data_IF_994449463326
#
_entry.id   IF_994449463326
#
_cell.length_a   1.000
_cell.length_b   1.000
_cell.length_c   1.000
_cell.angle_alpha   90.00
_cell.angle_beta   90.00
_cell.angle_gamma   90.00
#
_symmetry.space_group_name_H-M   'P 1'
#
loop_
_entity.id
_entity.type
_entity.pdbx_description
1 polymer ?
#
# COMPACT_ATOMS: atom_id res chain seq x y z
N UNK A 1 -11.65 -18.65 -2.51
CA UNK A 1 -12.49 -20.28 -2.95
C UNK A 1 -14.03 -19.91 -2.31
N UNK A 2 -14.33 -19.29 -0.96
CA UNK A 2 -15.60 -18.44 -0.43
C UNK A 2 -16.10 -17.35 -1.44
N UNK A 3 -15.22 -16.29 -1.88
CA UNK A 3 -16.09 -15.37 -2.95
C UNK A 3 -16.86 -15.80 -4.33
N UNK A 4 -15.93 -17.07 -4.60
CA UNK A 4 -16.07 -17.49 -6.04
C UNK A 4 -17.31 -17.85 -6.04
N UNK A 5 -17.53 -18.95 -5.26
CA UNK A 5 -18.59 -19.74 -4.29
C UNK A 5 -19.99 -18.54 -3.95
N UNK A 6 -19.70 -17.51 -3.50
CA UNK A 6 -20.84 -16.38 -3.26
C UNK A 6 -20.83 -15.91 -4.44
N UNK A 7 -19.92 -15.47 -5.47
CA UNK A 7 -20.24 -15.22 -7.10
C UNK A 7 -20.73 -15.68 -8.42
N UNK A 8 -21.10 -17.23 -7.57
CA UNK A 8 -21.83 -18.53 -8.29
C UNK A 8 -23.05 -18.10 -7.65
N UNK A 9 -23.84 -17.48 -6.70
CA UNK A 9 -24.48 -17.90 -5.92
C UNK A 9 -25.51 -16.66 -6.34
N UNK A 10 -25.02 -15.70 -6.34
CA UNK A 10 -24.96 -13.81 -6.22
C UNK A 10 -24.03 -12.96 -7.32
N UNK A 11 -24.35 -13.46 -8.52
CA UNK A 11 -23.20 -12.43 -9.53
C UNK A 11 -22.93 -11.18 -9.17
N UNK A 12 -23.84 -10.48 -8.67
CA UNK A 12 -23.59 -8.48 -8.27
C UNK A 12 -23.23 -8.78 -6.95
N UNK A 13 -23.43 -9.45 -6.12
CA UNK A 13 -22.56 -9.20 -4.78
C UNK A 13 -21.51 -8.64 -4.75
N UNK A 14 -21.56 -6.78 -4.26
CA UNK A 14 -20.67 -5.81 -4.92
C UNK A 14 -19.94 -6.34 -3.30
N UNK A 15 -19.83 -6.58 -2.14
CA UNK A 15 -18.74 -7.13 -1.09
C UNK A 15 -17.96 -7.97 -1.51
N UNK A 16 -18.66 -9.39 -2.03
CA UNK A 16 -17.58 -10.35 -2.72
C UNK A 16 -17.11 -9.85 -3.44
N UNK A 17 -16.89 -9.07 -4.75
CA UNK A 17 -16.23 -8.44 -5.60
C UNK A 17 -15.35 -7.86 -5.41
N UNK A 18 -15.58 -6.65 -4.41
CA UNK A 18 -14.58 -5.98 -3.96
C UNK A 18 -13.67 -6.57 -2.67
N UNK A 19 -13.77 -7.87 -2.18
CA UNK A 19 -12.87 -8.33 -1.78
C UNK A 19 -12.15 -9.67 -2.32
N UNK A 20 -12.47 -10.50 -3.44
CA UNK A 20 -12.02 -11.22 -4.06
C UNK A 20 -10.89 -10.19 -5.06
N UNK A 21 -11.23 -9.32 -5.62
CA UNK A 21 -10.17 -7.94 -5.81
C UNK A 21 -9.31 -7.53 -4.83
N UNK A 22 -9.05 -6.71 -3.95
CA UNK A 22 -8.69 -7.18 -2.74
C UNK A 22 -7.81 -8.39 -1.76
N UNK A 23 -7.77 -9.53 -2.58
CA UNK A 23 -7.65 -10.35 -2.27
C UNK A 23 -6.48 -11.04 -3.58
N UNK A 24 -6.90 -10.60 -4.41
CA UNK A 24 -5.77 -11.16 -5.93
C UNK A 24 -5.24 -9.60 -5.69
N UNK A 25 -5.09 -8.22 -4.90
CA UNK A 25 -4.35 -7.32 -4.78
C UNK A 25 -3.39 -8.31 -4.25
N UNK A 26 -3.42 -8.35 -2.81
CA UNK A 26 -2.69 -9.01 -2.03
C UNK A 26 -1.72 -10.20 -2.15
N UNK A 27 -1.90 -10.39 -3.21
CA UNK A 27 -1.17 -11.67 -4.40
C UNK A 27 -0.23 -11.15 -5.15
N UNK A 28 -0.04 -10.23 -5.48
CA UNK A 28 0.27 -9.28 -6.34
C UNK A 28 -0.52 -10.18 -8.05
N UNK A 29 -1.31 -10.52 -8.21
CA UNK A 29 -2.40 -10.38 -8.89
C UNK A 29 -3.26 -9.30 -9.75
N UNK A 30 -2.55 -8.14 -9.67
CA UNK A 30 -2.68 -7.32 -10.40
C UNK A 30 -3.86 -7.14 -11.59
N UNK A 31 -3.70 -7.54 -12.27
CA UNK A 31 -4.91 -7.71 -13.66
C UNK A 31 -6.19 -8.54 -13.19
N UNK A 32 -6.29 -9.49 -12.51
CA UNK A 32 -7.43 -10.00 -11.92
C UNK A 32 -7.65 -9.12 -11.07
N UNK A 33 -7.25 -8.75 -9.83
CA UNK A 33 -7.92 -7.24 -8.97
C UNK A 33 -7.89 -6.25 -9.79
N UNK A 34 -7.64 -5.62 -11.09
CA UNK A 34 -8.14 -4.59 -11.81
C UNK A 34 -9.44 -4.72 -12.30
N UNK A 35 -9.84 -6.31 -13.10
CA UNK A 35 -10.98 -6.92 -13.44
C UNK A 35 -11.90 -7.01 -12.59
N UNK A 36 -11.51 -7.48 -11.15
CA UNK A 36 -12.78 -7.32 -10.01
C UNK A 36 -13.35 -6.00 -9.87
N UNK A 37 -12.18 -4.86 -9.89
CA UNK A 37 -12.98 -3.80 -9.37
C UNK A 37 -13.04 -2.86 -10.45
N UNK A 38 -13.06 -3.15 -11.60
CA UNK A 38 -13.95 -2.99 -12.78
C UNK A 38 -15.64 -3.44 -12.49
N UNK A 39 -15.75 -4.59 -12.29
CA UNK A 39 -16.59 -5.60 -12.11
C UNK A 39 -17.63 -4.54 -10.83
N UNK A 40 -16.72 -4.67 -10.02
CA UNK A 40 -17.09 -4.14 -9.08
C UNK A 40 -17.79 -2.16 -9.11
N UNK A 41 -17.26 -1.49 -9.86
CA UNK A 41 -17.64 -0.41 -10.24
C UNK A 41 -19.04 -0.43 -11.33
N UNK A 42 -19.29 -1.53 -12.16
CA UNK A 42 -20.30 -1.91 -12.92
C UNK A 42 -21.82 -2.17 -11.84
N UNK A 43 -21.22 -2.98 -11.12
CA UNK A 43 -22.18 -3.06 -9.79
C UNK A 43 -22.91 -2.32 -8.88
N UNK A 44 -21.75 -1.30 -8.56
CA UNK A 44 -22.18 -0.46 -7.57
C UNK A 44 -22.95 0.22 -7.78
N UNK A 45 -23.80 -0.35 -6.48
CA UNK A 45 -25.46 0.54 -5.86
C UNK A 45 -25.47 2.10 -5.73
N UNK A 46 -24.11 2.70 -4.87
CA UNK A 46 -24.17 3.98 -5.07
C UNK A 46 -22.46 4.68 -5.87
N UNK A 47 -22.88 5.70 -5.76
CA UNK A 47 -21.30 6.59 -6.15
C UNK A 47 -20.23 6.49 -5.25
N UNK A 48 -20.49 6.50 -3.64
CA UNK A 48 -18.86 6.19 -3.06
C UNK A 48 -18.40 5.03 -2.91
N UNK A 49 -19.53 4.27 -3.70
CA UNK A 49 -18.74 2.08 -4.31
C UNK A 49 -18.06 2.37 -5.58
N UNK A 50 -18.75 3.15 -6.23
CA UNK A 50 -17.71 3.07 -7.45
C UNK A 50 -16.20 4.20 -7.19
N UNK A 51 -16.31 5.38 -6.26
CA UNK A 51 -15.38 5.87 -6.37
C UNK A 51 -14.12 5.52 -5.53
N UNK A 52 -14.86 3.87 -4.04
CA UNK A 52 -14.07 3.15 -3.80
C UNK A 52 -13.35 2.03 -4.97
N UNK A 53 -14.08 1.91 -5.68
CA UNK A 53 -13.11 0.43 -6.88
C UNK A 53 -12.54 1.67 -8.10
N UNK A 54 -12.67 2.96 -8.17
CA UNK A 54 -11.81 3.45 -8.92
C UNK A 54 -10.44 3.57 -8.18
N UNK A 55 -10.26 3.92 -6.69
CA UNK A 55 -9.55 4.24 -5.96
C UNK A 55 -8.38 2.89 -5.87
N UNK A 56 -9.24 1.82 -5.57
CA UNK A 56 -8.40 0.83 -5.58
C UNK A 56 -7.52 0.69 -6.93
N UNK A 57 -8.23 0.70 -8.17
CA UNK A 57 -7.54 0.80 -9.58
C UNK A 57 -6.09 1.93 -9.34
N UNK A 58 -6.62 3.14 -9.53
CA UNK A 58 -5.38 3.50 -9.12
C UNK A 58 -4.29 3.67 -8.15
N UNK A 59 -4.85 2.64 -7.16
CA UNK A 59 -3.97 2.53 -5.90
C UNK A 59 -2.98 1.08 -7.15
N UNK A 60 -3.64 0.21 -7.63
CA UNK A 60 -3.17 -1.01 -8.61
C UNK A 60 -2.00 0.17 -9.36
N UNK A 61 -2.63 1.10 -10.02
CA UNK A 61 -2.09 1.33 -11.16
C UNK A 61 -0.56 2.02 -10.47
N UNK A 62 -0.65 2.86 -8.96
CA UNK A 62 0.74 3.21 -8.65
C UNK A 62 1.30 2.27 -8.38
N UNK A 63 1.06 1.62 -7.99
CA UNK A 63 2.09 0.06 -7.75
C UNK A 63 2.49 -0.41 -8.50
N UNK A 64 2.43 -0.28 -9.45
CA UNK A 64 2.81 -0.82 -11.25
C UNK A 64 3.77 0.60 -11.72
N UNK A 65 3.96 1.39 -10.81
CA UNK A 65 4.35 3.19 -11.53
C UNK A 65 3.51 3.70 -12.41
N UNK A 66 2.52 3.81 -12.93
CA UNK A 66 1.59 4.16 -14.29
C UNK A 66 1.10 5.22 -13.20
N UNK A 67 2.04 6.43 -12.44
CA UNK A 67 1.24 7.29 -12.20
C UNK A 67 0.86 8.45 -12.70
N UNK A 68 0.57 8.54 -14.08
CA UNK A 68 -0.04 9.63 -14.60
C UNK A 68 -1.35 9.18 -14.65
N UNK A 69 -1.27 7.51 -15.02
CA UNK A 69 -2.59 6.89 -15.05
C UNK A 69 -3.74 7.04 -13.46
N UNK A 70 -2.71 6.30 -12.72
CA UNK A 70 -3.35 6.16 -11.41
C UNK A 70 -3.86 7.55 -10.67
N UNK A 71 -2.91 8.53 -10.92
CA UNK A 71 -3.27 10.31 -11.16
C UNK A 71 -4.60 10.53 -11.77
N UNK A 72 -4.83 10.20 -12.69
CA UNK A 72 -6.07 10.42 -13.39
C UNK A 72 -6.94 9.50 -13.02
N UNK A 73 -7.20 8.52 -12.84
CA UNK A 73 -8.02 7.64 -12.08
C UNK A 73 -8.44 7.67 -10.60
N UNK A 74 -7.53 8.70 -9.81
CA UNK A 74 -7.78 9.07 -8.74
C UNK A 74 -8.70 9.74 -8.57
N UNK A 75 -8.20 11.27 -9.48
CA UNK A 75 -9.33 12.25 -9.99
C UNK A 75 -10.48 12.03 -10.59
N UNK A 76 -11.02 11.27 -10.94
CA UNK A 76 -12.38 11.01 -11.41
C UNK A 76 -13.25 10.02 -10.28
N UNK A 77 -12.31 9.55 -8.93
CA UNK A 77 -13.21 8.64 -7.94
C UNK A 77 -13.35 10.16 -7.24
N UNK A 78 -12.74 11.10 -7.34
CA UNK A 78 -13.06 12.50 -6.58
C UNK A 78 -14.61 13.54 -6.92
N UNK A 79 -15.34 13.26 -8.15
CA UNK A 79 -16.63 13.87 -8.67
C UNK A 79 -17.64 14.06 -7.76
N UNK A 80 -17.81 13.42 -6.42
CA UNK A 80 -18.66 13.23 -5.41
C UNK A 80 -18.50 14.86 -4.06
N UNK A 81 -17.39 15.36 -4.58
CA UNK A 81 -16.79 16.08 -3.18
C UNK A 81 -16.42 15.43 -1.81
N UNK A 82 -16.05 14.33 -2.03
CA UNK A 82 -15.02 13.52 -1.45
C UNK A 82 -14.03 12.90 -1.95
N UNK A 83 -13.00 14.08 -1.91
CA UNK A 83 -11.53 13.91 -2.97
C UNK A 83 -10.91 12.70 -1.76
N UNK A 84 -10.48 11.46 -2.91
CA UNK A 84 -9.86 10.38 -2.56
C UNK A 84 -8.24 11.17 -2.69
N UNK A 85 -8.46 11.92 -1.15
CA UNK A 85 -7.12 12.55 -0.69
C UNK A 85 -5.70 11.48 -0.64
N UNK A 86 -6.33 10.69 0.38
CA UNK A 86 -5.17 9.62 0.54
C UNK A 86 -4.55 9.08 -1.09
N UNK A 87 -4.89 8.43 -2.07
CA UNK A 87 -4.34 8.30 -3.36
C UNK A 87 -3.62 9.43 -3.72
N UNK A 88 -3.99 10.58 -3.90
CA UNK A 88 -3.75 11.55 -4.38
C UNK A 88 -2.47 12.42 -4.39
N UNK A 89 -2.41 11.72 -2.59
CA UNK A 89 -1.20 12.72 -2.10
C UNK A 89 -0.28 11.64 -1.72
N UNK A 90 -0.04 10.35 -1.65
CA UNK A 90 0.84 9.48 -1.96
C UNK A 90 1.12 9.50 -3.44
N UNK A 91 0.46 9.64 -4.50
CA UNK A 91 0.92 9.83 -6.19
C UNK A 91 1.50 11.07 -6.22
N UNK A 92 1.27 12.47 -5.73
CA UNK A 92 1.93 13.63 -5.70
C UNK A 92 3.55 13.15 -5.22
N UNK A 93 3.69 12.63 -4.17
CA UNK A 93 4.66 12.02 -3.16
C UNK A 93 5.75 11.47 -4.11
N UNK A 94 5.46 10.46 -4.80
CA UNK A 94 6.11 9.77 -5.62
C UNK A 94 6.54 10.20 -6.92
N UNK A 95 5.88 11.37 -7.52
CA UNK A 95 5.96 12.35 -8.59
C UNK A 95 6.90 13.38 -7.90
N UNK A 96 6.82 13.83 -6.62
CA UNK A 96 7.66 14.42 -6.06
C UNK A 96 7.20 15.98 -6.24
N UNK A 97 6.14 16.13 -6.73
CA UNK A 97 5.40 17.18 -6.38
C UNK A 97 4.64 17.40 -5.19
N UNK A 98 5.51 17.84 -4.38
CA UNK A 98 5.18 18.80 -3.15
C UNK A 98 4.17 19.61 -2.98
N UNK A 99 3.95 20.87 -3.71
CA UNK A 99 3.33 21.49 -3.72
C UNK A 99 1.72 21.50 -3.56
N UNK A 100 1.55 20.31 -4.40
CA UNK A 100 0.20 18.98 -4.44
C UNK A 100 -0.04 18.94 -2.97
N UNK A 101 0.86 17.66 -2.72
CA UNK A 101 1.45 17.02 -1.51
C UNK A 101 0.50 17.87 -0.28
N UNK A 102 1.50 19.00 -0.26
CA UNK A 102 0.72 19.93 0.89
C UNK A 102 -0.08 20.66 0.99
N UNK A 103 -1.23 21.07 -0.35
CA UNK A 103 -2.35 20.71 -0.39
C UNK A 103 -2.85 20.14 0.28
N UNK A 104 -3.01 18.67 -0.18
CA UNK A 104 -3.83 17.73 0.31
C UNK A 104 -3.21 17.22 1.65
N UNK A 105 -2.39 17.07 1.85
CA UNK A 105 -1.96 17.15 3.70
C UNK A 105 -2.72 18.13 4.08
N UNK A 106 -2.77 19.53 4.22
CA UNK A 106 -3.61 20.25 4.63
C UNK A 106 -5.68 20.05 4.74
N UNK A 107 -6.09 19.29 3.21
CA UNK A 107 -7.32 18.69 3.76
C UNK A 107 -7.11 17.47 4.42
N UNK A 108 -6.46 16.79 4.14
CA UNK A 108 -6.36 15.87 5.20
C UNK A 108 -6.18 15.83 7.12
N UNK A 109 -5.75 17.18 7.06
CA UNK A 109 -5.74 17.28 8.37
C UNK A 109 -7.07 18.00 8.74
N UNK A 110 -8.09 18.07 7.96
CA UNK A 110 -9.35 18.44 8.33
C UNK A 110 -10.09 17.48 8.59
N UNK A 111 -9.92 16.17 7.72
CA UNK A 111 -10.73 14.66 7.79
C UNK A 111 -10.71 14.61 8.94
N UNK A 112 -11.52 14.25 10.10
CA UNK A 112 -11.51 13.69 11.30
C UNK A 112 -11.84 12.47 11.01
N UNK A 113 -10.91 10.88 10.57
CA UNK A 113 -11.07 9.95 10.48
C UNK A 113 -12.33 9.07 11.38
N UNK A 114 -13.22 9.49 11.10
CA UNK A 114 -14.65 8.81 12.58
C UNK A 114 -15.38 8.36 11.70
N UNK A 115 -15.01 7.05 11.57
CA UNK A 115 -16.38 5.92 10.92
C UNK A 115 -17.17 5.21 12.46
N UNK A 116 -18.95 5.60 12.19
CA UNK A 116 -19.75 5.05 12.88
C UNK A 116 -18.65 3.84 13.38
N UNK A 117 -18.72 4.01 15.10
CA UNK A 117 -18.19 2.70 15.88
C UNK A 117 -16.88 2.11 15.68
N UNK A 118 -15.77 3.04 15.23
CA UNK A 118 -14.20 3.50 15.40
C UNK A 118 -13.63 4.13 16.60
N UNK A 119 -12.68 3.63 17.18
CA UNK A 119 -11.82 4.42 18.12
C UNK A 119 -11.32 5.35 16.66
N UNK A 120 -11.65 6.73 17.05
CA UNK A 120 -10.50 7.42 15.89
C UNK A 120 -9.11 7.50 16.27
N UNK A 121 -8.10 7.45 15.38
CA UNK A 121 -7.08 6.65 15.06
C UNK A 121 -6.22 8.40 14.40
N UNK A 122 -5.27 8.81 15.02
CA UNK A 122 -4.09 9.54 14.22
C UNK A 122 -3.16 9.04 13.63
N UNK A 123 -3.61 7.42 13.64
CA UNK A 123 -2.20 6.68 12.63
C UNK A 123 -2.13 6.77 10.93
N UNK A 124 -3.73 7.47 10.67
CA UNK A 124 -3.57 7.56 8.83
C UNK A 124 -3.32 9.03 9.22
N UNK A 125 -3.15 9.74 9.74
CA UNK A 125 -2.73 11.35 9.46
C UNK A 125 -1.50 11.48 10.10
N UNK A 126 -0.92 10.86 11.29
CA UNK A 126 0.83 10.68 11.17
C UNK A 126 1.50 10.28 10.20
N UNK A 127 1.12 8.99 9.42
CA UNK A 127 1.37 8.45 8.41
C UNK A 127 1.76 9.27 7.23
N UNK A 128 0.23 10.41 6.97
CA UNK A 128 0.40 11.22 5.84
C UNK A 128 2.02 12.47 5.95
N UNK A 129 1.99 12.94 7.35
CA UNK A 129 2.97 13.93 7.84
C UNK A 129 4.50 13.51 7.64
N UNK A 130 4.71 12.22 8.60
CA UNK A 130 5.61 11.30 7.72
C UNK A 130 6.08 10.85 6.42
N UNK A 131 5.17 10.95 5.53
CA UNK A 131 5.54 10.42 4.35
C UNK A 131 5.83 11.95 3.90
N UNK A 132 5.33 12.79 3.79
CA UNK A 132 5.43 14.12 3.09
C UNK A 132 6.95 14.74 3.91
N UNK A 133 6.81 14.89 5.40
CA UNK A 133 8.33 14.92 5.92
C UNK A 133 9.58 14.20 4.82
N UNK A 134 9.15 13.06 4.62
CA UNK A 134 10.38 11.89 4.20
C UNK A 134 10.88 12.57 3.07
N UNK A 135 9.85 13.14 2.32
CA UNK A 135 10.09 13.65 1.23
C UNK A 135 10.70 14.82 0.71
N UNK A 136 10.34 15.37 2.22
CA UNK A 136 11.02 17.09 1.97
C UNK A 136 11.68 17.16 2.92
N UNK A 137 12.91 16.26 2.84
CA UNK A 137 14.20 15.58 3.32
C UNK A 137 14.26 16.35 4.88
N UNK A 138 13.12 16.02 5.38
CA UNK A 138 12.97 16.33 7.12
C UNK A 138 12.78 15.04 7.60
N UNK A 139 14.39 14.33 7.89
CA UNK A 139 13.81 13.12 8.00
C UNK A 139 13.92 12.98 9.36
N UNK A 140 14.27 13.50 10.55
CA UNK A 140 13.82 13.42 12.01
C UNK A 140 12.61 13.64 12.12
N UNK A 141 11.96 14.28 11.37
CA UNK A 141 9.86 15.06 11.80
C UNK A 141 9.30 13.24 10.95
N UNK A 142 10.14 13.14 9.68
CA UNK A 142 9.73 12.06 9.49
C UNK A 142 9.11 10.68 10.13
N UNK A 143 10.91 10.76 10.67
CA UNK A 143 10.89 9.21 11.75
C UNK A 143 9.99 9.29 12.87
N UNK A 144 9.84 10.67 13.45
CA UNK A 144 9.02 10.47 14.69
C UNK A 144 7.76 10.61 14.43
N UNK A 145 7.39 11.10 13.07
CA UNK A 145 5.65 11.12 12.84
C UNK A 145 5.37 9.55 12.66
N UNK A 146 6.14 8.55 12.21
CA UNK A 146 6.22 7.08 12.14
C UNK A 146 5.82 6.49 13.40
N UNK A 147 7.34 7.11 14.12
CA UNK A 147 6.90 6.23 15.63
C UNK A 147 5.82 6.44 16.17
N UNK A 148 5.35 7.93 16.37
CA UNK A 148 3.62 8.12 16.75
C UNK A 148 2.80 7.24 16.17
N UNK A 149 2.47 7.20 14.49
CA UNK A 149 1.83 6.25 14.22
C UNK A 149 1.66 5.08 14.87
N UNK A 150 2.87 4.74 15.06
CA UNK A 150 2.84 3.31 15.30
C UNK A 150 2.06 2.89 16.65
N UNK A 151 2.28 4.20 17.55
CA UNK A 151 1.89 4.14 18.93
C UNK A 151 0.10 3.74 19.20
N UNK A 152 -0.60 3.78 17.77
CA UNK A 152 -1.98 3.96 17.77
C UNK A 152 -2.06 2.41 17.21
N UNK A 153 -2.92 1.87 17.86
CA UNK A 153 -3.41 0.50 17.35
C UNK A 153 -4.22 0.40 16.15
N UNK A 154 -3.57 -0.53 15.32
CA UNK A 154 -4.00 -0.91 13.92
C UNK A 154 -5.62 -0.81 13.93
N UNK A 155 -6.26 -0.38 12.86
CA UNK A 155 -7.87 -0.17 12.84
C UNK A 155 -8.19 -1.58 12.50
N UNK A 156 -7.81 -2.38 11.97
CA UNK A 156 -7.73 -3.92 11.85
C UNK A 156 -6.96 -4.77 12.96
N UNK A 157 -7.21 -6.21 12.86
CA UNK A 157 -6.52 -7.03 13.77
C UNK A 157 -5.11 -7.12 13.19
N UNK A 158 -4.46 -6.62 14.35
CA UNK A 158 -3.22 -7.25 14.70
C UNK A 158 -2.06 -6.36 13.04
N UNK A 159 -2.50 -6.45 12.01
CA UNK A 159 -1.19 -5.17 11.02
C UNK A 159 -2.43 -4.80 10.20
N UNK A 160 -2.14 -3.32 10.17
CA UNK A 160 -2.64 -2.75 8.44
C UNK A 160 -1.37 -2.04 7.61
N UNK A 161 -1.85 -1.20 7.12
CA UNK A 161 -0.72 -0.95 5.64
C UNK A 161 0.23 0.19 6.19
N UNK A 162 -0.42 0.80 7.33
CA UNK A 162 0.99 1.47 8.01
C UNK A 162 2.23 0.76 9.14
N UNK A 163 2.28 -0.43 9.23
CA UNK A 163 3.19 -1.13 10.05
C UNK A 163 4.90 -1.02 9.88
N UNK A 164 4.58 -1.35 7.99
CA UNK A 164 6.25 -1.05 7.51
C UNK A 164 6.41 0.41 7.49
N UNK A 165 5.57 1.03 7.90
CA UNK A 165 5.98 2.74 7.29
C UNK A 165 7.58 3.10 7.94
N UNK A 166 8.13 2.86 8.86
CA UNK A 166 9.09 3.15 9.56
C UNK A 166 10.27 2.44 9.08
N UNK A 167 10.19 1.11 8.92
CA UNK A 167 11.14 0.51 8.25
C UNK A 167 11.48 0.55 6.98
N UNK A 168 10.52 1.32 5.84
CA UNK A 168 10.68 1.44 4.57
C UNK A 168 11.53 3.31 5.06
N UNK A 169 11.00 3.85 5.84
CA UNK A 169 11.57 4.88 6.10
C UNK A 169 12.96 4.62 6.12
N UNK A 170 13.47 3.96 7.17
CA UNK A 170 14.94 3.47 7.24
C UNK A 170 15.44 3.15 6.23
N UNK A 171 14.82 2.56 5.27
CA UNK A 171 15.54 2.05 4.26
C UNK A 171 15.76 3.22 2.99
N UNK A 172 14.75 3.68 2.79
CA UNK A 172 14.75 5.45 2.24
C UNK A 172 16.20 5.79 2.64
N UNK A 173 16.33 6.13 4.27
CA UNK A 173 17.36 6.90 4.36
C UNK A 173 18.74 6.46 4.58
N UNK A 174 18.75 4.79 4.03
CA UNK A 174 19.90 3.88 4.14
C UNK A 174 20.50 3.91 5.57
N UNK A 175 19.70 3.93 6.54
CA UNK A 175 19.59 3.41 8.07
C UNK A 175 19.73 1.91 7.89
N UNK A 176 20.05 0.78 7.33
CA UNK A 176 19.84 -0.29 6.89
C UNK A 176 19.50 -1.13 8.13
N UNK A 177 20.41 -0.78 9.06
CA UNK A 177 20.21 -1.55 10.09
C UNK A 177 18.94 -1.67 10.86
N UNK A 178 18.50 -0.31 11.30
CA UNK A 178 17.46 0.17 12.02
C UNK A 178 16.07 -0.61 10.92
N UNK A 179 15.96 -0.40 9.62
CA UNK A 179 15.32 -0.97 8.19
C UNK A 179 15.44 -2.84 8.39
N UNK A 180 16.18 -3.21 8.98
CA UNK A 180 15.99 -5.06 9.01
C UNK A 180 15.26 -5.41 10.10
N UNK A 181 15.96 -4.40 11.16
CA UNK A 181 15.36 -5.00 12.62
C UNK A 181 13.75 -4.94 13.00
N UNK A 182 13.08 -3.68 11.98
CA UNK A 182 11.99 -3.20 11.94
C UNK A 182 10.97 -4.61 10.92
N UNK A 183 11.90 -4.77 9.82
CA UNK A 183 11.10 -5.75 8.96
C UNK A 183 11.08 -6.91 9.55
N UNK A 184 11.96 -7.33 10.35
CA UNK A 184 12.43 -9.00 11.25
C UNK A 184 11.17 -8.59 12.43
N UNK A 185 11.24 -7.74 13.21
CA UNK A 185 9.59 -7.45 14.09
C UNK A 185 8.65 -7.88 13.20
N UNK A 186 8.10 -6.91 11.63
CA UNK A 186 7.08 -7.12 11.17
C UNK A 186 6.92 -8.56 10.82
N UNK A 187 7.94 -8.68 10.41
CA UNK A 187 7.26 -10.78 9.95
C UNK A 187 7.89 -11.73 11.30
N UNK A 188 7.61 -11.28 12.58
CA UNK A 188 7.38 -12.36 13.82
C UNK A 188 5.72 -11.94 13.65
N UNK A 189 4.98 -11.06 13.61
CA UNK A 189 3.74 -11.17 13.68
C UNK A 189 3.20 -11.42 12.28
N UNK A 190 4.09 -11.23 11.20
CA UNK A 190 3.36 -11.80 10.12
C UNK A 190 4.50 -12.50 9.25
N UNK A 191 4.91 -13.89 9.71
CA UNK A 191 5.75 -14.34 8.52
C UNK A 191 5.36 -14.64 6.65
N UNK A 192 4.38 -13.77 6.31
CA UNK A 192 4.16 -14.17 5.13
C UNK A 192 3.52 -12.94 4.62
N UNK A 193 4.09 -11.55 5.25
CA UNK A 193 3.94 -10.28 4.54
C UNK A 193 5.07 -10.43 3.33
N UNK A 194 4.18 -10.20 1.63
CA UNK A 194 5.25 -10.53 0.65
C UNK A 194 6.22 -9.47 1.18
N UNK A 195 5.47 -7.86 0.78
CA UNK A 195 6.79 -6.36 0.44
C UNK A 195 7.67 -6.44 1.77
N UNK A 196 7.19 -7.27 3.24
CA UNK A 196 8.18 -6.72 4.16
C UNK A 196 9.64 -7.94 3.23
N UNK A 197 9.64 -9.11 3.16
CA UNK A 197 10.45 -10.10 2.25
C UNK A 197 10.92 -9.33 1.50
N UNK A 198 10.22 -8.76 0.64
CA UNK A 198 11.17 -7.78 -0.68
C UNK A 198 11.71 -6.81 -0.14
N UNK A 199 11.11 -5.91 0.82
CA UNK A 199 12.11 -4.58 1.20
C UNK A 199 12.93 -4.97 1.99
N UNK A 200 13.53 -6.28 2.86
CA UNK A 200 14.28 -6.77 3.70
C UNK A 200 15.58 -7.36 2.87
N UNK A 201 15.39 -8.06 1.44
CA UNK A 201 16.03 -7.82 0.63
C UNK A 201 16.80 -6.84 0.45
N UNK A 202 16.15 -5.63 -0.43
CA UNK A 202 17.18 -4.61 -0.53
C UNK A 202 18.10 -4.16 0.31
N UNK A 203 17.26 -4.09 1.70
CA UNK A 203 18.15 -3.92 2.80
C UNK A 203 19.11 -4.89 2.66
N UNK A 204 19.33 -5.82 3.13
CA UNK A 204 20.64 -6.62 2.76
C UNK A 204 21.53 -6.51 1.65
N UNK A 205 20.85 -6.34 0.39
CA UNK A 205 21.68 -5.92 -1.19
C UNK A 205 22.35 -4.82 -0.58
N UNK A 206 21.91 -3.63 -0.14
CA UNK A 206 22.26 -2.46 0.01
C UNK A 206 23.44 -2.51 1.22
N UNK A 207 23.30 -3.42 1.99
CA UNK A 207 24.40 -3.50 3.25
C UNK A 207 25.52 -4.40 2.25
N UNK A 208 25.38 -5.26 1.31
CA UNK A 208 26.11 -6.06 0.91
C UNK A 208 26.23 -7.40 1.42
N UNK A 209 25.20 -7.50 1.71
CA UNK A 209 24.33 -9.03 2.62
C UNK A 209 24.08 -9.91 1.64
N UNK A 210 24.33 -10.42 -0.05
CA UNK A 210 24.16 -11.05 -0.87
C UNK A 210 23.39 -12.47 -0.23
N UNK A 211 24.02 -13.29 0.46
CA UNK A 211 23.56 -14.38 0.69
C UNK A 211 22.20 -14.15 1.46
N UNK A 212 21.81 -13.45 2.59
CA UNK A 212 21.02 -13.20 3.41
C UNK A 212 19.69 -12.95 2.12
N UNK A 213 20.00 -11.80 1.22
CA UNK A 213 19.26 -10.82 0.08
C UNK A 213 18.60 -11.87 -0.37
N UNK A 214 19.77 -13.02 -0.95
CA UNK A 214 18.72 -14.06 -1.51
C UNK A 214 17.54 -14.87 -1.08
N UNK A 215 17.67 -15.27 -0.11
CA UNK A 215 16.92 -16.13 0.97
C UNK A 215 15.96 -15.51 1.33
N UNK A 216 15.42 -14.08 1.36
CA UNK A 216 14.25 -13.36 1.28
C UNK A 216 13.76 -13.33 -0.10
N UNK A 217 15.10 -12.82 -0.86
CA UNK A 217 14.06 -12.63 -2.13
C UNK A 217 13.57 -13.98 -2.76
N UNK A 218 14.09 -14.90 -2.52
CA UNK A 218 13.29 -16.23 -2.59
C UNK A 218 11.81 -16.47 -1.81
N UNK A 219 12.19 -16.28 -0.18
CA UNK A 219 10.50 -16.10 0.57
C UNK A 219 9.54 -15.17 -0.08
N UNK A 220 9.98 -13.93 -0.61
CA UNK A 220 9.34 -12.97 -1.29
C UNK A 220 8.26 -13.97 -1.90
N UNK A 221 9.23 -14.39 -3.64
CA UNK A 221 8.45 -15.04 -4.80
C UNK A 221 7.73 -16.51 -4.47
N UNK A 222 8.13 -16.74 -3.29
CA UNK A 222 7.17 -18.30 -2.95
C UNK A 222 5.91 -17.43 -2.07
N UNK A 223 5.91 -16.97 -1.68
CA UNK A 223 4.84 -15.80 -0.78
C UNK A 223 4.00 -15.11 -2.16
N UNK A 224 4.56 -14.62 -3.15
CA UNK A 224 3.92 -14.12 -4.39
C UNK A 224 4.18 -14.92 -5.63
N UNK A 225 3.95 -16.43 -5.42
CA UNK A 225 4.29 -17.44 -5.93
C UNK A 225 3.51 -17.08 -7.90
N UNK A 226 1.83 -16.86 -7.25
CA UNK A 226 1.37 -16.68 -8.84
C UNK A 226 1.09 -14.69 -8.72
N UNK A 227 1.92 -13.95 -8.83
CA UNK A 227 1.75 -12.62 -8.63
C UNK A 227 2.11 -12.52 -10.34
N UNK A 228 1.55 -11.16 -10.89
CA UNK A 228 2.10 -11.01 -12.20
C UNK A 228 3.22 -10.64 -12.58
N UNK A 229 3.87 -11.14 -13.17
CA UNK A 229 4.89 -11.61 -13.79
C UNK A 229 5.80 -10.25 -14.16
N UNK A 230 5.50 -9.03 -14.06
CA UNK A 230 5.60 -8.04 -14.72
C UNK A 230 5.56 -6.78 -13.52
N UNK A 231 4.93 -7.37 -12.44
CA UNK A 231 5.00 -6.70 -11.04
C UNK A 231 6.41 -6.16 -10.79
N UNK A 232 6.74 -4.63 -10.60
CA UNK A 232 7.79 -4.20 -10.24
C UNK A 232 8.99 -4.75 -9.41
N UNK A 233 8.44 -5.30 -7.89
CA UNK A 233 8.76 -6.24 -7.20
C UNK A 233 8.88 -7.79 -7.23
N UNK A 234 8.63 -8.05 -8.17
CA UNK A 234 8.72 -8.91 -8.95
C UNK A 234 9.97 -9.48 -9.80
N UNK A 235 9.73 -8.50 -10.78
CA UNK A 235 11.20 -8.23 -12.03
C UNK A 235 12.47 -7.86 -11.13
N UNK A 236 12.67 -7.18 -9.93
CA UNK A 236 14.03 -6.85 -9.39
C UNK A 236 14.04 -8.36 -8.58
N UNK A 237 13.46 -8.62 -7.62
CA UNK A 237 13.97 -9.76 -6.89
C UNK A 237 14.05 -10.97 -8.05
N UNK A 238 13.21 -11.08 -9.21
CA UNK A 238 13.92 -12.31 -9.98
C UNK A 238 15.25 -12.20 -10.61
N UNK A 239 15.58 -11.00 -10.82
CA UNK A 239 16.77 -10.51 -11.93
C UNK A 239 18.18 -10.47 -9.96
N UNK A 240 17.70 -10.29 -9.05
CA UNK A 240 18.88 -10.61 -7.73
C UNK A 240 18.85 -11.78 -7.57
N UNK A 241 17.95 -13.36 -8.24
CA UNK A 241 18.49 -14.14 -7.95
C UNK A 241 19.09 -14.97 -9.23
N UNK A 242 19.15 -13.98 -10.44
CA UNK A 242 19.74 -14.32 -11.69
C UNK A 242 21.65 -14.17 -11.85
N UNK A 243 21.92 -13.43 -11.28
CA UNK A 243 22.78 -12.28 -10.77
C UNK A 243 24.28 -13.46 -9.68
#
# INVERSE_FOLDING_TARGET
QEYNRALALKPDFEIAIVHLGNTYFQQGRYREAIEQYRHYIKAAPSNGERTRGLSCIAEVQQRMGKLVEAERTAKQASDDGKANVFELFMIALEKGDLATAEKLKGINESIQYSVRGSRSSQRPFLYFRGSFDLKSGRSAEAIENFKAALKHAPQTWNLDAYEDCLANAYLELGRLDEAIAEYERILKLNPNYPLVHYHLGLAYERKGQQDQARVVYQRFLQVWKDADADVPEVVVAKKALSG
#
